data_IF_738582979703
#
_entry.id   IF_738582979703
#
_cell.length_a   1.000
_cell.length_b   1.000
_cell.length_c   1.000
_cell.angle_alpha   90.00
_cell.angle_beta   90.00
_cell.angle_gamma   90.00
#
_symmetry.space_group_name_H-M   'P 1'
#
loop_
_entity.id
_entity.type
_entity.pdbx_description
1 polymer ?
#
# COMPACT_ATOMS: atom_id res chain seq x y z
N UNK A 1 38.47 -15.52 7.87
CA UNK A 1 37.52 -14.68 8.24
C UNK A 1 37.12 -13.68 6.69
N UNK A 2 36.69 -14.43 5.35
CA UNK A 2 36.14 -14.05 4.30
C UNK A 2 34.67 -13.59 4.55
N UNK A 3 33.96 -12.46 4.36
CA UNK A 3 33.08 -12.06 4.33
C UNK A 3 32.33 -12.54 2.90
N UNK A 4 31.57 -12.92 2.73
CA UNK A 4 30.59 -13.57 1.23
C UNK A 4 29.77 -12.35 1.06
N UNK A 5 30.77 -11.94 -0.03
CA UNK A 5 29.69 -10.82 -0.54
C UNK A 5 28.63 -11.63 -1.49
N UNK A 6 27.52 -11.95 -1.44
CA UNK A 6 26.80 -12.76 -2.07
C UNK A 6 26.17 -11.49 -3.33
N UNK A 7 26.35 -11.23 -4.40
CA UNK A 7 26.43 -10.71 -5.63
C UNK A 7 24.78 -10.03 -5.86
N UNK A 8 24.05 -9.66 -5.06
CA UNK A 8 22.43 -9.07 -5.71
C UNK A 8 22.52 -8.73 -7.30
N UNK A 9 22.73 -8.93 -7.99
CA UNK A 9 22.58 -8.75 -9.71
C UNK A 9 21.11 -8.98 -10.18
N UNK A 10 20.32 -8.51 -10.47
CA UNK A 10 18.89 -8.40 -10.65
C UNK A 10 17.77 -8.85 -10.00
N UNK A 11 17.45 -7.71 -8.82
CA UNK A 11 16.26 -7.89 -8.44
C UNK A 11 16.60 -8.83 -6.83
N UNK A 12 16.14 -8.22 -5.52
CA UNK A 12 16.38 -8.68 -4.24
C UNK A 12 15.60 -9.89 -4.46
N UNK A 13 16.03 -10.96 -3.92
CA UNK A 13 15.27 -12.34 -3.68
C UNK A 13 15.88 -12.45 -1.88
N UNK A 14 14.34 -12.12 -1.72
CA UNK A 14 14.42 -12.84 0.48
C UNK A 14 14.33 -13.76 0.53
N UNK A 15 15.27 -15.19 0.78
CA UNK A 15 15.16 -16.51 0.83
C UNK A 15 15.60 -16.75 1.76
N UNK A 16 14.07 -17.32 2.95
CA UNK A 16 14.66 -17.70 4.20
C UNK A 16 14.96 -19.00 4.40
N UNK A 17 15.53 -19.97 3.24
CA UNK A 17 15.78 -20.78 3.42
C UNK A 17 14.47 -21.91 3.95
N UNK A 18 14.86 -22.94 4.68
CA UNK A 18 13.72 -24.15 5.22
C UNK A 18 12.97 -23.51 6.38
N UNK A 19 13.57 -22.11 6.88
CA UNK A 19 12.59 -22.03 8.12
C UNK A 19 11.75 -20.90 8.09
N UNK A 20 11.48 -20.57 6.91
CA UNK A 20 9.97 -19.65 6.91
C UNK A 20 8.76 -19.89 5.82
N UNK A 21 7.79 -19.91 5.78
CA UNK A 21 6.77 -20.39 5.23
C UNK A 21 6.62 -19.55 3.78
N UNK A 22 7.10 -18.46 3.16
CA UNK A 22 6.93 -17.73 2.39
C UNK A 22 8.43 -17.29 1.43
N UNK A 23 8.22 -17.22 0.29
CA UNK A 23 9.41 -16.38 -0.67
C UNK A 23 8.58 -15.19 -1.08
N UNK A 24 9.59 -14.18 -1.00
CA UNK A 24 9.18 -12.87 -1.55
C UNK A 24 10.31 -12.42 -2.80
N UNK A 25 9.94 -12.23 -3.57
CA UNK A 25 10.85 -11.60 -5.42
C UNK A 25 10.57 -9.94 -5.32
N UNK A 26 11.40 -8.91 -4.84
CA UNK A 26 11.11 -7.77 -5.28
C UNK A 26 11.39 -7.05 -6.25
N UNK A 27 10.91 -6.40 -7.30
CA UNK A 27 11.42 -5.31 -8.61
C UNK A 27 12.15 -4.16 -8.14
N UNK A 28 12.53 -3.73 -9.38
CA UNK A 28 13.43 -2.34 -8.76
C UNK A 28 12.18 -1.21 -8.69
N UNK A 29 11.28 -1.38 -8.58
CA UNK A 29 10.12 -0.38 -8.22
C UNK A 29 9.68 -0.55 -6.80
N UNK A 30 10.54 -1.17 -6.25
CA UNK A 30 10.53 -1.26 -4.44
C UNK A 30 9.27 -2.30 -4.49
N UNK A 31 8.77 -2.67 -4.93
CA UNK A 31 7.46 -3.26 -5.29
C UNK A 31 7.73 -4.88 -4.44
N UNK A 32 7.15 -5.87 -3.65
CA UNK A 32 6.98 -6.75 -4.01
C UNK A 32 6.33 -7.42 -4.94
N UNK A 33 7.01 -8.44 -5.89
CA UNK A 33 6.57 -8.63 -7.19
C UNK A 33 6.03 -10.19 -7.06
N UNK A 34 6.09 -11.27 -6.23
CA UNK A 34 4.93 -12.14 -5.83
C UNK A 34 5.43 -12.52 -4.14
N UNK A 35 4.94 -13.37 -3.90
CA UNK A 35 4.70 -13.85 -2.14
C UNK A 35 4.29 -15.45 -2.45
N UNK A 36 5.08 -15.93 -2.06
CA UNK A 36 4.34 -17.45 -2.67
C UNK A 36 4.21 -18.20 -1.21
N UNK A 37 2.94 -18.74 -0.45
CA UNK A 37 3.10 -19.44 1.01
C UNK A 37 4.14 -21.51 0.24
N UNK A 38 5.43 -21.24 0.95
CA UNK A 38 5.97 -22.75 1.08
C UNK A 38 4.94 -23.90 1.48
N UNK A 39 4.22 -23.30 2.47
CA UNK A 39 3.81 -24.14 3.72
C UNK A 39 2.28 -24.79 2.79
N UNK A 40 1.77 -24.04 2.38
CA UNK A 40 0.71 -23.96 1.05
C UNK A 40 0.75 -24.24 0.14
N UNK A 41 1.59 -24.67 -0.58
CA UNK A 41 2.12 -24.37 -2.09
C UNK A 41 1.15 -23.74 -3.27
N UNK A 42 0.90 -22.04 -2.65
CA UNK A 42 0.48 -21.70 -2.86
C UNK A 42 0.18 -19.71 -3.07
N UNK A 43 0.29 -19.44 -4.35
CA UNK A 43 0.69 -17.92 -4.02
C UNK A 43 -0.35 -16.86 -3.08
N UNK A 44 0.24 -16.38 -2.58
CA UNK A 44 -0.79 -14.91 -1.16
C UNK A 44 -0.54 -14.02 -2.36
N UNK A 45 0.35 -13.36 -3.16
CA UNK A 45 0.23 -11.94 -3.99
C UNK A 45 0.99 -12.69 -5.32
N UNK A 46 -0.21 -12.74 -6.37
CA UNK A 46 0.02 -13.13 -7.55
C UNK A 46 0.69 -12.23 -8.35
N UNK A 47 1.98 -12.12 -8.93
CA UNK A 47 2.85 -11.84 -10.05
C UNK A 47 1.64 -11.10 -11.01
N UNK A 48 1.78 -9.40 -11.80
CA UNK A 48 0.77 -9.24 -12.46
C UNK A 48 1.91 -7.89 -12.95
N UNK A 49 1.64 -7.10 -13.92
CA UNK A 49 2.37 -5.89 -14.27
C UNK A 49 2.76 -5.15 -13.47
N UNK A 50 1.88 -4.76 -12.62
CA UNK A 50 2.16 -3.64 -11.51
C UNK A 50 2.79 -4.34 -10.77
N UNK A 51 3.01 -5.24 -10.24
CA UNK A 51 3.94 -5.69 -8.73
C UNK A 51 2.68 -6.46 -7.95
N UNK A 52 2.78 -7.75 -7.44
CA UNK A 52 1.87 -8.00 -6.65
C UNK A 52 1.68 -7.41 -5.06
N UNK A 53 2.68 -6.47 -4.68
CA UNK A 53 2.33 -5.52 -3.65
C UNK A 53 3.39 -4.41 -4.04
N UNK A 54 3.04 -2.58 -4.04
CA UNK A 54 3.94 -1.78 -4.52
C UNK A 54 3.33 -0.30 -3.20
N UNK A 55 4.31 0.11 -2.66
CA UNK A 55 4.33 1.41 -1.72
C UNK A 55 3.87 2.58 -2.68
N UNK A 56 2.90 3.17 -1.94
CA UNK A 56 2.19 4.29 -1.97
C UNK A 56 3.18 5.66 -1.39
N UNK A 57 3.59 6.41 -2.20
CA UNK A 57 4.54 7.67 -2.05
C UNK A 57 4.98 8.99 -3.10
N UNK A 58 4.72 9.99 -2.62
CA UNK A 58 4.85 10.97 -1.43
C UNK A 58 3.19 10.98 -0.50
N UNK A 59 2.51 9.97 -1.34
CA UNK A 59 0.67 9.92 -1.07
C UNK A 59 0.28 8.94 -1.28
N UNK A 60 -0.64 8.68 -1.01
CA UNK A 60 -1.88 7.75 -1.82
C UNK A 60 -3.12 7.97 -2.19
N UNK A 61 -3.31 7.60 -3.61
CA UNK A 61 -4.32 7.57 -4.33
C UNK A 61 -4.51 8.98 -5.30
N UNK A 62 -5.78 9.66 -5.42
CA UNK A 62 -5.59 10.81 -5.75
C UNK A 62 -5.94 12.09 -4.77
N UNK A 63 -5.33 13.59 -5.67
CA UNK A 63 -5.87 14.79 -5.07
C UNK A 63 -6.78 15.25 -6.50
N UNK A 64 -8.14 15.70 -6.26
CA UNK A 64 -8.99 16.23 -7.27
C UNK A 64 -8.18 17.78 -7.45
N UNK A 65 -8.48 17.89 -9.07
CA UNK A 65 -7.71 19.44 -9.71
C UNK A 65 -6.23 18.74 -9.77
N UNK A 66 -5.29 17.68 -9.07
CA UNK A 66 -3.79 17.50 -8.88
C UNK A 66 -3.20 18.71 -8.49
N UNK A 67 -3.99 19.60 -7.43
CA UNK A 67 -3.46 20.78 -6.64
C UNK A 67 -4.49 20.70 -5.12
N UNK A 68 -3.37 21.29 -4.57
CA UNK A 68 -3.95 21.67 -2.83
C UNK A 68 -3.68 23.04 -2.30
N UNK A 69 -4.44 23.48 -1.45
CA UNK A 69 -3.69 24.79 -0.41
C UNK A 69 -2.87 24.37 0.26
N UNK A 70 -1.46 24.98 0.42
CA UNK A 70 -1.04 24.60 1.95
C UNK A 70 -0.31 25.89 2.43
N UNK A 71 -0.27 26.06 3.33
CA UNK A 71 0.45 27.63 4.30
C UNK A 71 -0.36 28.74 3.22
N UNK A 72 -1.71 28.81 2.73
CA UNK A 72 -1.74 30.05 1.65
C UNK A 72 -1.41 29.67 -0.12
N UNK A 73 -0.61 28.82 -0.11
CA UNK A 73 0.24 28.74 -1.37
C UNK A 73 -0.63 27.30 -1.87
N UNK A 74 -0.83 27.95 -3.25
CA UNK A 74 -0.88 26.53 -4.33
C UNK A 74 -0.16 25.71 -4.33
N UNK A 75 -0.24 24.51 -3.91
CA UNK A 75 0.58 23.50 -4.72
C UNK A 75 -0.17 22.52 -6.16
N UNK A 76 0.42 22.85 -6.64
CA UNK A 76 0.33 21.86 -8.06
C UNK A 76 1.12 20.84 -8.45
N UNK A 77 0.81 19.41 -8.11
CA UNK A 77 1.18 18.10 -8.30
C UNK A 77 1.97 17.79 -9.15
N UNK A 78 2.99 16.87 -9.57
CA UNK A 78 3.52 16.38 -11.01
C UNK A 78 2.57 15.75 -11.87
N UNK A 79 2.74 15.86 -13.19
CA UNK A 79 1.83 14.75 -13.99
C UNK A 79 2.37 13.72 -14.16
N UNK A 80 1.89 12.65 -13.98
CA UNK A 80 2.08 10.90 -14.14
C UNK A 80 1.49 10.36 -15.30
N UNK A 81 1.99 9.33 -15.81
CA UNK A 81 1.26 8.92 -16.83
C UNK A 81 1.06 7.53 -16.41
N UNK A 82 0.58 7.04 -15.64
CA UNK A 82 -0.10 5.78 -14.73
C UNK A 82 -1.80 6.30 -14.72
N UNK A 83 -1.91 7.76 -14.99
CA UNK A 83 -3.03 8.29 -14.96
C UNK A 83 -3.09 10.01 -15.80
N UNK A 84 -4.38 10.10 -16.50
CA UNK A 84 -4.27 10.86 -17.26
C UNK A 84 -4.49 12.08 -16.54
N UNK A 85 -4.82 12.16 -15.55
CA UNK A 85 -5.23 13.49 -14.30
C UNK A 85 -4.48 13.75 -13.48
N UNK A 86 -3.87 12.96 -13.26
CA UNK A 86 -3.59 12.90 -11.36
C UNK A 86 -2.39 12.42 -10.91
N UNK A 87 -1.19 12.91 -9.93
CA UNK A 87 -0.67 12.19 -9.52
C UNK A 87 -0.85 10.76 -8.85
N UNK A 88 -1.40 9.70 -9.53
CA UNK A 88 -1.83 8.48 -8.62
C UNK A 88 -1.20 7.77 -7.89
N UNK A 89 -1.15 7.76 -6.68
CA UNK A 89 -0.21 7.37 -5.77
C UNK A 89 1.23 7.67 -5.59
N UNK A 90 1.46 8.64 -6.39
CA UNK A 90 3.19 9.74 -6.08
C UNK A 90 3.53 8.96 -7.48
N UNK A 91 4.78 8.53 -7.20
CA UNK A 91 5.80 8.34 -7.96
C UNK A 91 6.69 6.98 -7.85
N UNK A 92 6.62 7.01 -6.39
CA UNK A 92 7.87 6.31 -5.71
C UNK A 92 7.57 4.77 -6.00
N UNK A 93 6.60 4.27 -6.45
CA UNK A 93 6.34 2.34 -7.24
C UNK A 93 6.95 2.55 -8.32
N UNK A 94 7.21 3.63 -9.08
CA UNK A 94 7.60 3.56 -10.59
C UNK A 94 9.27 3.89 -10.81
N UNK A 95 9.42 4.04 -9.45
CA UNK A 95 11.12 4.48 -9.13
C UNK A 95 12.05 3.65 -9.00
N UNK A 96 13.39 2.96 -9.68
CA UNK A 96 14.08 2.06 -9.11
C UNK A 96 14.99 3.09 -7.84
N UNK A 97 14.74 1.59 -6.78
CA UNK A 97 15.23 1.58 -5.08
C UNK A 97 16.35 1.05 -5.47
N UNK A 98 17.17 1.84 -4.44
CA UNK A 98 18.60 0.76 -3.81
C UNK A 98 18.85 -0.03 -3.14
N UNK A 99 19.07 -1.30 -3.37
CA UNK A 99 19.02 -1.81 -1.56
C UNK A 99 20.27 -1.85 -0.73
N UNK A 100 19.72 -1.21 -0.25
CA UNK A 100 21.18 -0.57 0.55
C UNK A 100 21.30 -1.90 1.78
N UNK A 101 20.38 -2.44 2.08
CA UNK A 101 20.97 -4.14 3.23
C UNK A 101 19.88 -5.74 2.64
N UNK A 102 20.69 -6.30 2.93
CA UNK A 102 19.83 -7.37 2.71
C UNK A 102 20.25 -8.46 3.61
N UNK A 103 19.34 -9.13 4.11
CA UNK A 103 19.73 -11.02 4.68
C UNK A 103 19.21 -11.93 4.44
N UNK A 104 18.87 -13.12 4.95
CA UNK A 104 18.78 -14.06 4.17
C UNK A 104 16.94 -13.73 4.90
N UNK A 105 16.40 -13.40 5.99
CA UNK A 105 14.59 -13.05 5.64
C UNK A 105 14.13 -11.86 5.81
N UNK A 106 14.85 -10.51 5.55
CA UNK A 106 14.48 -9.17 4.96
C UNK A 106 15.61 -8.58 3.81
N UNK A 107 15.15 -6.99 3.69
CA UNK A 107 15.91 -6.66 2.75
C UNK A 107 15.00 -4.89 2.59
N UNK A 108 16.09 -3.98 3.13
CA UNK A 108 16.12 -2.73 2.81
C UNK A 108 16.44 -1.93 1.76
N UNK A 109 15.55 -1.63 1.23
CA UNK A 109 15.57 -0.75 -0.14
C UNK A 109 15.20 0.82 0.65
N UNK A 110 16.03 1.67 -0.62
CA UNK A 110 16.19 3.10 -0.39
C UNK A 110 15.89 4.14 -1.81
N UNK A 111 15.05 5.12 -1.64
CA UNK A 111 14.57 5.99 -2.52
C UNK A 111 14.92 7.33 -2.15
N UNK A 112 15.47 8.01 -3.00
CA UNK A 112 15.70 9.52 -2.72
C UNK A 112 14.65 10.48 -3.86
N UNK A 113 13.69 11.35 -3.69
CA UNK A 113 13.07 12.03 -4.71
C UNK A 113 13.23 13.32 -4.37
N UNK A 114 12.91 14.25 -5.55
CA UNK A 114 12.74 15.93 -5.24
C UNK A 114 11.93 16.32 -6.27
N UNK A 115 10.68 17.15 -6.04
CA UNK A 115 9.08 17.46 -6.86
C UNK A 115 9.68 18.61 -6.85
N UNK A 116 9.62 19.50 -8.01
CA UNK A 116 9.43 21.09 -8.00
C UNK A 116 8.05 21.69 -6.99
N UNK A 117 7.29 21.12 -6.58
CA UNK A 117 6.44 21.66 -5.80
C UNK A 117 6.04 21.35 -4.49
N UNK A 118 7.73 20.98 -4.00
CA UNK A 118 8.30 20.86 -1.89
C UNK A 118 8.28 19.76 -2.04
N UNK A 119 7.86 18.74 -2.50
CA UNK A 119 8.09 17.25 -2.05
C UNK A 119 9.66 16.97 -2.51
N UNK A 120 10.45 16.98 -0.95
CA UNK A 120 12.18 16.61 -0.99
C UNK A 120 11.89 15.62 0.24
N UNK A 121 12.26 14.00 0.06
CA UNK A 121 12.41 12.84 0.59
C UNK A 121 13.21 12.14 0.64
N UNK A 122 13.78 11.39 1.72
CA UNK A 122 14.46 10.19 1.31
C UNK A 122 13.46 9.20 1.61
N UNK A 123 12.74 7.94 0.90
CA UNK A 123 12.22 7.03 1.42
C UNK A 123 13.22 5.68 1.65
N UNK A 124 12.53 4.95 2.92
CA UNK A 124 13.40 3.33 3.00
C UNK A 124 12.40 2.59 3.48
N UNK A 125 12.13 1.15 3.01
CA UNK A 125 11.31 0.01 2.73
C UNK A 125 12.08 -0.78 3.39
N UNK A 126 11.58 -1.81 4.45
CA UNK A 126 12.22 -2.76 4.69
C UNK A 126 10.82 -3.70 4.73
N UNK A 127 10.95 -4.91 3.79
CA UNK A 127 10.83 -6.12 3.99
C UNK A 127 11.06 -7.34 4.84
N UNK A 128 10.55 -7.73 5.88
CA UNK A 128 10.91 -8.67 6.52
C UNK A 128 10.10 -10.23 6.40
N UNK A 129 10.72 -11.38 5.95
CA UNK A 129 10.03 -12.26 6.81
C UNK A 129 9.81 -12.99 8.20
N UNK A 130 8.85 -13.31 8.86
CA UNK A 130 8.83 -13.81 10.02
C UNK A 130 7.95 -14.73 10.16
N UNK A 131 7.88 -16.09 10.36
CA UNK A 131 7.80 -17.38 9.98
C UNK A 131 5.74 -17.28 8.95
N UNK A 132 5.30 -16.95 9.66
CA UNK A 132 4.34 -16.73 8.33
C UNK A 132 3.66 -15.67 8.24
N UNK A 133 4.76 -14.76 8.36
CA UNK A 133 4.33 -12.66 8.21
C UNK A 133 5.27 -12.81 7.08
N UNK A 134 4.82 -11.63 6.26
CA UNK A 134 5.61 -10.69 5.21
C UNK A 134 4.76 -9.46 6.32
N UNK A 135 6.05 -8.32 6.78
CA UNK A 135 6.09 -7.49 7.68
C UNK A 135 6.71 -6.07 6.42
N UNK A 136 6.05 -5.09 5.81
CA UNK A 136 6.41 -4.59 4.95
C UNK A 136 6.64 -2.78 5.81
N UNK A 137 7.56 -1.86 5.68
CA UNK A 137 7.52 -0.71 6.62
C UNK A 137 8.43 0.44 5.60
N UNK A 138 7.31 1.42 5.48
CA UNK A 138 8.07 2.12 5.04
C UNK A 138 8.17 3.54 6.01
N UNK A 139 9.28 4.08 6.09
CA UNK A 139 9.71 5.22 6.87
C UNK A 139 10.24 6.59 5.31
N UNK A 140 9.63 7.48 5.31
CA UNK A 140 10.07 8.99 4.48
C UNK A 140 10.49 9.43 5.56
N UNK A 141 11.61 10.32 5.58
CA UNK A 141 12.27 11.59 5.89
C UNK A 141 12.31 12.65 4.68
N UNK A 142 11.93 13.85 5.39
CA UNK A 142 11.64 15.01 4.30
C UNK A 142 12.95 15.93 4.29
N UNK A 143 13.73 16.18 3.48
CA UNK A 143 14.85 17.16 3.30
C UNK A 143 14.94 18.34 2.85
N UNK A 144 13.52 18.42 2.56
CA UNK A 144 13.25 19.94 1.81
C UNK A 144 13.19 21.03 2.99
N UNK A 145 14.02 22.09 2.31
CA UNK A 145 14.14 23.68 3.82
C UNK A 145 12.62 24.06 3.86
N UNK A 146 11.62 23.98 3.21
CA UNK A 146 9.70 24.18 3.20
C UNK A 146 9.46 23.05 3.82
N UNK A 147 8.47 22.90 4.87
CA UNK A 147 7.54 22.25 5.33
C UNK A 147 6.56 21.72 3.74
N UNK A 148 6.46 20.22 3.98
CA UNK A 148 5.61 19.51 3.14
C UNK A 148 4.52 18.58 3.95
N UNK A 149 3.37 18.41 3.05
CA UNK A 149 2.42 17.41 3.49
C UNK A 149 2.03 16.27 3.09
N UNK A 150 2.39 14.94 3.63
CA UNK A 150 2.55 14.15 3.20
C UNK A 150 1.93 12.68 3.38
N UNK A 151 1.50 11.84 2.39
CA UNK A 151 0.65 11.06 2.91
C UNK A 151 1.60 9.46 2.50
N UNK A 152 0.93 8.52 2.96
CA UNK A 152 1.55 6.98 2.04
C UNK A 152 0.56 5.70 2.13
N UNK A 153 1.17 5.02 1.63
CA UNK A 153 0.32 3.21 1.92
C UNK A 153 0.96 2.08 1.44
N UNK A 154 0.18 1.12 1.18
CA UNK A 154 0.51 0.24 0.60
C UNK A 154 -0.36 -0.42 -0.62
N UNK A 155 -0.24 -0.79 -1.83
CA UNK A 155 -1.21 -1.43 -2.67
C UNK A 155 -0.86 -2.91 -2.97
N UNK A 156 -1.64 -3.55 -2.04
CA UNK A 156 -1.25 -4.90 -2.65
C UNK A 156 -2.64 -5.65 -3.37
N UNK A 157 -1.80 -6.46 -4.12
CA UNK A 157 -2.84 -6.10 -5.45
C UNK A 157 -3.04 -7.97 -5.73
N UNK A 158 -4.22 -8.19 -6.32
CA UNK A 158 -4.73 -9.70 -6.84
C UNK A 158 -4.72 -10.87 -5.48
N UNK A 159 -5.15 -10.28 -4.20
CA UNK A 159 -5.51 -11.45 -3.33
C UNK A 159 -6.96 -12.18 -3.68
N UNK A 160 -6.48 -13.25 -4.47
CA UNK A 160 -7.68 -14.04 -4.21
C UNK A 160 -8.43 -14.48 -3.14
N UNK A 161 -9.25 -14.54 -3.46
CA UNK A 161 -10.57 -14.90 -2.19
C UNK A 161 -11.77 -15.74 -2.52
N UNK A 162 -12.03 -16.21 -1.68
CA UNK A 162 -13.65 -16.89 -1.52
C UNK A 162 -14.57 -15.96 -0.72
N UNK A 163 -13.60 -15.33 0.48
CA UNK A 163 -14.61 -14.20 0.88
C UNK A 163 -13.51 -13.41 1.96
N UNK A 164 -14.02 -12.14 1.94
CA UNK A 164 -12.94 -11.39 3.05
C UNK A 164 -14.41 -10.41 3.65
N UNK A 165 -13.89 -10.44 5.37
CA UNK A 165 -14.35 -9.85 6.07
C UNK A 165 -13.14 -8.62 7.04
N UNK A 166 -13.81 -7.46 6.92
CA UNK A 166 -13.10 -6.21 7.48
C UNK A 166 -13.83 -5.89 9.20
N UNK A 167 -12.69 -6.05 10.06
CA UNK A 167 -12.57 -5.19 11.35
C UNK A 167 -13.95 -3.82 11.26
N UNK A 168 -13.94 -3.35 12.61
CA UNK A 168 -14.96 -2.61 12.46
C UNK A 168 -14.36 -1.38 11.31
N UNK A 169 -15.63 -0.67 10.54
CA UNK A 169 -16.11 0.21 9.76
C UNK A 169 -16.88 1.56 10.09
N UNK A 170 -16.81 2.45 10.03
CA UNK A 170 -17.76 3.72 10.58
C UNK A 170 -18.35 4.33 9.28
N UNK A 171 -17.65 4.20 8.12
CA UNK A 171 -18.70 4.07 6.46
C UNK A 171 -17.50 4.10 5.67
N UNK A 172 -18.01 5.10 4.38
CA UNK A 172 -17.52 4.88 3.59
C UNK A 172 -17.76 5.99 2.73
N UNK A 173 -16.46 6.06 1.55
CA UNK A 173 -16.52 7.26 0.68
C UNK A 173 -17.22 6.48 -0.61
N UNK A 174 -18.27 6.86 -1.39
CA UNK A 174 -18.76 6.53 -2.86
C UNK A 174 -18.07 7.27 -3.50
N UNK A 175 -17.35 6.26 -4.74
CA UNK A 175 -16.94 6.96 -5.81
C UNK A 175 -18.03 7.74 -6.48
N UNK A 176 -17.20 8.63 -7.29
CA UNK A 176 -17.23 10.01 -7.76
C UNK A 176 -16.90 10.15 -9.36
N UNK A 177 -17.14 11.55 -9.89
CA UNK A 177 -16.64 11.21 -11.29
C UNK A 177 -15.00 11.25 -11.10
N UNK A 178 -14.40 10.79 -12.18
CA UNK A 178 -12.63 10.28 -12.37
C UNK A 178 -12.17 9.80 -10.98
N UNK A 179 -12.92 8.78 -10.64
CA UNK A 179 -12.30 7.99 -9.56
C UNK A 179 -12.20 8.95 -8.02
N UNK A 180 -13.16 10.16 -8.10
CA UNK A 180 -12.65 11.09 -6.62
C UNK A 180 -13.76 10.62 -5.78
N UNK A 181 -13.33 10.60 -3.97
CA UNK A 181 -14.67 10.58 -3.37
C UNK A 181 -15.62 11.27 -3.47
N UNK A 182 -16.81 10.90 -3.23
CA UNK A 182 -18.34 11.72 -2.95
C UNK A 182 -18.35 12.54 -1.62
N UNK A 183 -18.82 13.01 -1.11
CA UNK A 183 -19.75 13.02 0.58
C UNK A 183 -19.64 11.60 1.38
N UNK A 184 -19.04 11.44 2.17
CA UNK A 184 -18.94 10.20 3.36
C UNK A 184 -20.37 10.00 3.70
N UNK A 185 -20.29 8.65 3.60
CA UNK A 185 -21.86 7.94 4.19
C UNK A 185 -21.64 6.71 5.36
N UNK A 186 -22.58 7.26 6.50
CA UNK A 186 -22.21 6.13 7.42
C UNK A 186 -22.41 4.76 7.34
N UNK A 187 -23.83 5.04 6.73
CA UNK A 187 -24.17 3.49 6.39
C UNK A 187 -24.23 2.93 5.66
N UNK A 188 -23.47 1.83 5.43
CA UNK A 188 -23.01 1.19 4.35
C UNK A 188 -23.56 0.30 3.34
N UNK A 189 -23.78 0.24 2.35
CA UNK A 189 -24.16 -0.53 0.98
C UNK A 189 -23.89 -2.16 1.22
N UNK A 190 -25.05 -2.98 0.84
CA UNK A 190 -24.73 -4.20 0.92
C UNK A 190 -23.86 -4.77 0.24
N UNK A 191 -23.49 -4.58 -0.91
CA UNK A 191 -21.88 -4.12 -1.44
C UNK A 191 -20.93 -4.54 -1.12
N UNK A 192 -20.74 -3.52 0.13
CA UNK A 192 -19.66 -2.59 0.70
C UNK A 192 -19.62 -3.13 1.32
N UNK A 193 -20.39 -3.67 2.92
CA UNK A 193 -20.76 -4.00 3.87
C UNK A 193 -19.72 -5.63 4.03
N UNK A 194 -18.50 -5.18 3.78
CA UNK A 194 -17.66 -6.46 4.38
C UNK A 194 -17.45 -6.66 5.90
N UNK A 195 -18.49 -6.04 6.71
CA UNK A 195 -18.79 -6.45 8.53
C UNK A 195 -18.53 -8.07 8.70
N UNK A 196 -19.16 -8.74 7.98
CA UNK A 196 -19.45 -10.38 8.27
C UNK A 196 -18.72 -10.88 6.27
N UNK A 197 -18.48 -12.18 6.30
CA UNK A 197 -17.47 -12.80 5.99
C UNK A 197 -18.64 -12.96 4.44
N UNK A 198 -17.96 -12.26 3.51
CA UNK A 198 -18.25 -12.02 1.59
C UNK A 198 -17.60 -12.22 0.52
N UNK A 199 -18.14 -12.89 -0.51
CA UNK A 199 -17.53 -11.90 -1.87
C UNK A 199 -16.94 -10.82 -2.22
N UNK A 200 -19.03 -10.30 -1.34
CA UNK A 200 -19.02 -9.00 -2.20
C UNK A 200 -19.90 -8.97 -3.23
N UNK A 201 -20.35 -8.15 -4.00
CA UNK A 201 -21.21 -7.87 -5.31
C UNK A 201 -20.52 -8.44 -6.89
N UNK A 202 -20.40 -9.10 -7.81
CA UNK A 202 -19.65 -9.07 -8.54
C UNK A 202 -19.64 -8.00 -9.97
N UNK A 203 -18.99 -6.77 -9.88
CA UNK A 203 -19.12 -5.64 -10.07
C UNK A 203 -17.96 -4.45 -9.78
N UNK A 204 -17.72 -3.57 -10.68
CA UNK A 204 -16.91 -2.49 -10.27
C UNK A 204 -16.89 -2.18 -8.41
N UNK A 205 -15.81 -2.54 -7.77
CA UNK A 205 -15.97 -2.24 -6.32
C UNK A 205 -14.71 -0.83 -6.10
N UNK A 206 -14.76 0.11 -6.41
CA UNK A 206 -13.57 1.34 -5.95
C UNK A 206 -13.98 1.59 -4.73
N UNK A 207 -13.92 1.62 -3.42
CA UNK A 207 -14.59 2.17 -1.91
C UNK A 207 -13.04 2.46 -1.11
N UNK A 208 -13.57 3.51 -0.86
CA UNK A 208 -12.65 4.01 0.40
C UNK A 208 -13.78 3.96 1.66
N UNK A 209 -12.99 3.31 2.73
CA UNK A 209 -13.41 3.18 4.20
C UNK A 209 -12.48 4.13 4.70
N UNK A 210 -13.83 4.46 5.88
CA UNK A 210 -13.37 5.26 7.42
C UNK A 210 -13.50 4.85 8.29
N UNK A 211 -12.58 4.31 9.30
CA UNK A 211 -12.66 3.87 10.84
C UNK A 211 -12.53 2.47 10.73
N UNK A 212 -11.84 1.64 10.01
CA UNK A 212 -11.53 1.05 9.40
C UNK A 212 -10.42 0.52 10.95
N UNK A 213 -10.80 -0.89 11.44
CA UNK A 213 -10.08 -1.26 12.86
C UNK A 213 -8.78 -2.01 12.55
N UNK A 214 -7.84 -1.44 11.12
CA UNK A 214 -6.89 -2.18 11.03
C UNK A 214 -6.66 -3.54 10.59
N UNK A 215 -7.51 -4.14 10.48
CA UNK A 215 -7.73 -5.72 10.38
C UNK A 215 -8.43 -5.77 9.11
N UNK A 216 -7.84 -7.04 8.10
CA UNK A 216 -8.58 -7.36 6.94
C UNK A 216 -8.37 -8.74 7.01
N UNK A 217 -9.03 -9.76 6.83
CA UNK A 217 -9.27 -11.38 6.65
C UNK A 217 -9.74 -11.32 5.24
N UNK A 218 -8.84 -11.97 4.71
CA UNK A 218 -9.28 -12.93 3.17
C UNK A 218 -8.82 -14.08 3.02
N UNK A 219 -9.93 -15.21 2.50
CA UNK A 219 -10.08 -16.37 2.55
C UNK A 219 -10.21 -17.14 1.44
N UNK A 220 -9.55 -17.79 0.83
CA UNK A 220 -9.65 -18.66 -0.19
C UNK A 220 -9.69 -20.22 -0.03
N UNK A 221 -9.59 -21.25 -0.94
CA UNK A 221 -9.82 -22.68 -0.87
C UNK A 221 -8.79 -23.30 -0.40
N UNK A 222 -7.56 -22.67 -0.01
CA UNK A 222 -6.21 -23.03 0.85
C UNK A 222 -5.83 -22.81 1.91
N UNK A 223 -5.93 -21.06 2.01
CA UNK A 223 -5.37 -20.08 3.42
C UNK A 223 -6.07 -19.49 3.33
N UNK A 224 -5.96 -18.92 4.64
CA UNK A 224 -6.61 -17.40 5.36
C UNK A 224 -5.35 -16.19 5.07
N UNK A 225 -5.62 -15.34 4.56
CA UNK A 225 -4.91 -14.26 4.49
C UNK A 225 -5.41 -12.63 5.48
N UNK A 226 -4.73 -12.38 6.53
CA UNK A 226 -4.98 -10.89 6.91
C UNK A 226 -4.23 -10.27 6.86
N UNK A 227 -4.33 -8.93 6.30
CA UNK A 227 -4.18 -7.81 6.51
C UNK A 227 -3.86 -7.12 7.65
N UNK A 228 -2.89 -6.76 8.48
CA UNK A 228 -2.83 -5.59 9.68
C UNK A 228 -2.10 -4.56 9.00
N UNK A 229 -2.49 -3.64 9.67
CA UNK A 229 -2.01 -1.92 9.63
C UNK A 229 -2.48 -1.07 10.84
N UNK A 230 -1.90 -0.17 10.95
CA UNK A 230 -2.01 0.91 11.88
C UNK A 230 -3.28 2.37 11.46
N UNK A 231 -3.87 2.11 10.18
CA UNK A 231 -4.46 3.50 10.02
C UNK A 231 -6.00 2.87 9.62
N UNK A 232 -6.43 4.11 9.90
CA UNK A 232 -8.26 3.70 9.84
C UNK A 232 -8.93 3.83 8.33
N UNK A 233 -8.04 4.65 7.67
CA UNK A 233 -8.42 3.64 6.14
C UNK A 233 -8.02 2.77 5.41
N UNK A 234 -9.00 2.47 4.51
CA UNK A 234 -8.27 1.11 3.46
C UNK A 234 -9.34 1.40 2.36
N UNK A 235 -8.67 1.31 1.05
CA UNK A 235 -9.52 1.24 -0.07
C UNK A 235 -9.61 -0.42 -0.12
N UNK A 236 -10.81 -0.42 -1.05
CA UNK A 236 -10.75 -1.77 -2.02
C UNK A 236 -11.44 -1.28 -3.46
N UNK A 237 -10.32 -2.41 -3.81
CA UNK A 237 -10.51 -2.07 -5.53
C UNK A 237 -11.13 -3.25 -6.21
N UNK A 238 -11.81 -3.88 -6.96
CA UNK A 238 -12.17 -4.95 -8.00
C UNK A 238 -12.81 -4.46 -9.04
N UNK A 239 -12.21 -5.18 -10.01
CA UNK A 239 -12.55 -5.11 -11.07
C UNK A 239 -14.27 -6.32 -11.41
N UNK A 240 -15.45 -5.73 -12.01
CA UNK A 240 -15.89 -6.81 -12.59
C UNK A 240 -15.40 -8.77 -12.88
N UNK A 241 -16.35 -9.45 -12.93
CA UNK A 241 -15.39 -10.85 -13.30
C UNK A 241 -13.84 -11.09 -12.22
N UNK A 242 -13.40 -10.48 -12.14
CA UNK A 242 -12.34 -11.27 -10.75
C UNK A 242 -12.31 -11.57 -9.80
N UNK A 243 -11.54 -12.44 -9.52
CA UNK A 243 -11.40 -13.45 -8.59
C UNK A 243 -10.82 -12.68 -7.26
N UNK A 244 -10.25 -11.79 -7.33
CA UNK A 244 -9.56 -11.10 -6.86
C UNK A 244 -9.74 -10.02 -6.24
N UNK A 245 -9.56 -9.38 -5.19
CA UNK A 245 -9.44 -7.80 -4.53
C UNK A 245 -8.41 -7.32 -4.38
N UNK A 246 -8.38 -5.98 -4.41
CA UNK A 246 -6.52 -5.08 -3.88
C UNK A 246 -7.35 -4.62 -2.66
N UNK A 247 -6.68 -4.82 -1.23
CA UNK A 247 -7.10 -4.15 0.47
C UNK A 247 -5.73 -3.01 0.17
N UNK A 248 -6.03 -1.89 0.58
CA UNK A 248 -5.13 -0.69 0.01
C UNK A 248 -5.35 -0.10 1.06
N UNK A 249 -4.12 -0.59 2.59
CA UNK A 249 -4.07 0.84 3.67
C UNK A 249 -3.18 1.70 3.41
N UNK A 250 -4.50 2.92 3.59
CA UNK A 250 -3.40 4.37 3.37
C UNK A 250 -3.88 5.23 4.79
N UNK A 251 -2.71 6.10 4.82
CA UNK A 251 -2.48 6.79 5.68
C UNK A 251 -3.66 8.20 5.90
N UNK A 252 -3.87 8.08 4.79
CA UNK A 252 -5.20 9.48 4.96
C UNK A 252 -6.28 8.86 3.77
N UNK A 253 -7.41 9.43 3.69
CA UNK A 253 -8.69 9.08 2.93
C UNK A 253 -7.99 9.65 1.16
N UNK A 254 -8.71 9.45 0.22
CA UNK A 254 -8.45 9.57 -0.90
C UNK A 254 -8.90 11.31 -1.03
N UNK A 255 -7.82 12.42 -1.47
CA UNK A 255 -8.54 13.70 -1.82
C UNK A 255 -8.03 14.29 -0.16
N UNK A 256 -7.96 13.70 0.76
CA UNK A 256 -7.65 14.41 2.30
C UNK A 256 -6.44 15.90 2.05
N UNK A 257 -5.77 16.27 1.12
CA UNK A 257 -5.20 17.42 0.67
C UNK A 257 -6.15 18.57 0.83
N UNK A 258 -7.28 18.26 0.37
CA UNK A 258 -8.38 19.43 0.31
C UNK A 258 -8.96 19.54 0.84
N UNK A 259 -9.50 18.82 2.30
CA UNK A 259 -10.34 18.11 3.37
C UNK A 259 -10.22 19.12 4.23
N UNK A 260 -10.37 19.59 4.79
CA UNK A 260 -10.62 20.38 6.43
C UNK A 260 -9.85 19.43 7.44
N UNK A 261 -8.67 20.05 7.85
CA UNK A 261 -7.79 19.37 8.89
C UNK A 261 -7.05 18.17 8.11
N UNK A 262 -7.18 18.30 6.83
CA UNK A 262 -6.08 17.10 6.24
C UNK A 262 -5.88 15.84 6.84
N UNK A 263 -7.02 14.98 6.67
CA UNK A 263 -6.85 14.38 8.22
C UNK A 263 -6.07 12.97 7.41
N UNK A 264 -5.12 12.87 8.32
CA UNK A 264 -4.04 11.32 8.20
C UNK A 264 -3.06 11.86 7.55
N UNK A 265 -3.06 13.21 6.90
CA UNK A 265 -1.59 13.57 6.13
C UNK A 265 -1.17 14.25 7.61
N UNK A 266 0.42 14.06 6.75
CA UNK A 266 1.70 14.94 8.04
C UNK A 266 2.27 16.02 7.36
N UNK A 267 2.63 16.93 7.82
CA UNK A 267 3.59 18.04 7.47
C UNK A 267 4.56 17.43 8.20
N UNK A 268 5.40 17.43 7.55
CA UNK A 268 6.84 17.08 7.92
C UNK A 268 7.90 17.86 7.50
N UNK A 269 8.67 19.23 8.43
CA UNK A 269 9.54 19.87 8.28
C UNK A 269 11.13 19.10 8.22
N UNK A 270 12.09 19.43 7.75
CA UNK A 270 13.64 19.16 7.88
C UNK A 270 13.69 18.26 8.56
N UNK A 271 14.21 17.03 7.81
CA UNK A 271 14.70 15.59 9.17
C UNK A 271 13.20 14.95 9.59
N UNK A 272 12.18 15.37 9.43
CA UNK A 272 11.21 14.76 10.59
C UNK A 272 10.47 13.76 9.60
N UNK A 273 9.87 12.78 10.33
CA UNK A 273 9.59 11.79 9.30
C UNK A 273 8.16 11.02 9.46
N UNK A 274 7.35 10.20 8.25
CA UNK A 274 6.83 9.49 8.35
C UNK A 274 6.90 8.21 8.30
N UNK A 275 5.96 7.13 9.01
CA UNK A 275 6.33 5.83 9.21
C UNK A 275 4.70 5.30 9.14
N UNK A 276 4.90 4.19 7.94
CA UNK A 276 3.85 3.45 7.67
C UNK A 276 4.11 1.76 7.74
N UNK A 277 3.24 0.76 7.79
CA UNK A 277 3.31 -0.17 7.62
C UNK A 277 2.41 -1.12 7.37
N UNK A 278 2.54 -2.55 6.74
CA UNK A 278 1.34 -3.33 6.55
C UNK A 278 2.28 -5.13 6.94
N UNK A 279 1.17 -5.67 7.23
CA UNK A 279 2.05 -7.23 7.34
C UNK A 279 0.60 -7.86 7.05
N UNK A 280 1.44 -8.91 6.72
CA UNK A 280 0.28 -10.00 5.87
C UNK A 280 0.67 -11.13 6.64
N UNK A 281 -0.47 -12.22 7.04
CA UNK A 281 0.05 -13.08 8.04
C UNK A 281 -0.84 -14.29 6.76
N UNK A 282 -0.06 -15.70 6.85
CA UNK A 282 -0.58 -16.53 6.17
C UNK A 282 -0.80 -17.38 7.33
N UNK A 283 -2.13 -17.81 7.11
CA UNK A 283 -2.94 -19.30 8.00
C UNK A 283 -3.63 -19.87 7.31
N UNK A 284 -3.75 -21.41 8.17
CA UNK A 284 -4.50 -22.77 7.48
C UNK A 284 -5.94 -22.18 7.41
N UNK A 285 -7.52 -23.20 7.06
CA UNK A 285 -8.08 -23.47 7.30
C UNK A 285 -8.23 -24.21 8.73
N UNK A 286 -8.69 -23.40 9.92
CA UNK A 286 -8.85 -24.33 11.19
C UNK A 286 -9.43 -25.81 10.83
#
# INVERSE_FOLDING_TARGET
>A
MRRSRSRCANGGRVDSGERASADVRLSLGGKVQSLFSRQYQAPVLYENPAGGMFPMLPLANRVAGNRFIFHGREIVLPRHHADEYFFLHGDGWLQRWDIIECGAEYCVLQLRRQHACGFDYLAQLRYQLLRNQLIAELTLTHYGEVPALYGCGFHPFSLSMNAARFSSVSGYWPEGENHLPLNWQGNLPDYANFSVAQFGEDRWLNVGYSGWGGRAKVSNDVMNITILSQTPWLMLFRMQGESFLCLEPQSHPVNAHNMDGQPGLRVLGAGEKLNFSLKIIIEGHK
#
